data_IF_315870567907
#
_entry.id   IF_315870567907
#
_cell.length_a   1.000
_cell.length_b   1.000
_cell.length_c   1.000
_cell.angle_alpha   90.00
_cell.angle_beta   90.00
_cell.angle_gamma   90.00
#
_symmetry.space_group_name_H-M   'P 1'
#
loop_
_entity.id
_entity.type
_entity.pdbx_description
1 polymer ?
#
# COMPACT_ATOMS: atom_id res chain seq x y z
N UNK A 1 5.48 -3.43 53.67
CA UNK A 1 4.20 -4.35 53.15
C UNK A 1 4.37 -4.50 51.75
N UNK A 2 4.53 -5.53 50.98
CA UNK A 2 3.48 -6.19 50.18
C UNK A 2 2.50 -5.49 49.59
N UNK A 3 2.10 -5.88 48.32
CA UNK A 3 2.33 -6.75 47.40
C UNK A 3 1.94 -6.63 45.92
N UNK A 4 2.47 -6.94 45.51
CA UNK A 4 2.59 -7.70 43.62
C UNK A 4 1.78 -7.09 42.73
N UNK A 5 2.04 -7.48 41.17
CA UNK A 5 1.88 -7.88 40.12
C UNK A 5 0.34 -8.18 39.70
N UNK A 6 -0.13 -7.79 38.83
CA UNK A 6 -1.50 -8.78 38.26
C UNK A 6 -1.44 -7.83 36.71
N UNK A 7 -1.17 -8.71 35.68
CA UNK A 7 -1.28 -9.66 34.74
C UNK A 7 -2.81 -9.19 34.32
N UNK A 8 -3.06 -8.03 33.42
CA UNK A 8 -4.32 -8.20 32.34
C UNK A 8 -4.33 -9.15 31.57
N UNK A 9 -5.28 -9.71 31.37
CA UNK A 9 -5.48 -11.66 30.95
C UNK A 9 -5.68 -10.90 29.44
N UNK A 10 -5.21 -11.40 28.64
CA UNK A 10 -5.55 -12.06 26.92
C UNK A 10 -6.85 -12.30 27.04
N UNK A 11 -7.89 -11.75 26.34
CA UNK A 11 -9.33 -12.08 26.25
C UNK A 11 -9.08 -12.51 24.71
N UNK A 12 -9.00 -13.63 24.18
CA UNK A 12 -9.08 -13.95 22.81
C UNK A 12 -10.61 -14.54 22.80
N UNK A 13 -11.38 -13.03 21.81
CA UNK A 13 -12.85 -13.43 21.64
C UNK A 13 -12.97 -13.80 20.45
N UNK A 14 -13.39 -15.63 20.00
CA UNK A 14 -13.82 -16.46 19.50
C UNK A 14 -14.44 -15.64 18.20
N UNK A 15 -14.26 -15.56 16.88
CA UNK A 15 -15.22 -15.69 15.70
C UNK A 15 -16.23 -16.70 15.34
N UNK A 16 -17.24 -15.87 15.91
CA UNK A 16 -18.60 -16.29 15.69
C UNK A 16 -19.14 -16.09 14.07
N UNK A 17 -18.65 -17.00 13.58
CA UNK A 17 -19.19 -17.36 12.21
C UNK A 17 -20.59 -17.87 12.57
N UNK A 18 -21.64 -16.92 11.71
CA UNK A 18 -23.24 -17.06 11.48
C UNK A 18 -22.94 -18.33 10.74
N UNK A 19 -23.97 -19.41 10.88
CA UNK A 19 -24.16 -20.26 9.54
C UNK A 19 -26.04 -19.38 9.43
N UNK A 20 -26.83 -19.96 8.33
CA UNK A 20 -28.15 -20.01 7.93
C UNK A 20 -28.95 -18.42 7.78
N UNK A 21 -28.99 -18.23 6.69
CA UNK A 21 -30.12 -18.28 6.31
C UNK A 21 -30.68 -19.16 5.23
N UNK A 22 -30.91 -20.04 5.22
CA UNK A 22 -32.31 -20.50 4.43
C UNK A 22 -32.35 -20.80 3.13
N UNK A 23 -32.58 -21.66 2.31
CA UNK A 23 -33.56 -22.45 1.62
C UNK A 23 -34.13 -21.82 0.19
N UNK A 24 -33.44 -22.34 -1.16
CA UNK A 24 -34.08 -23.05 -2.19
C UNK A 24 -33.31 -23.57 -3.20
N UNK A 25 -33.86 -24.94 -3.00
CA UNK A 25 -33.77 -25.62 -4.59
C UNK A 25 -32.88 -26.12 -5.23
N UNK A 26 -32.11 -27.34 -5.06
CA UNK A 26 -32.32 -28.19 -6.41
C UNK A 26 -31.49 -27.89 -7.76
N UNK A 27 -30.52 -28.41 -7.52
CA UNK A 27 -30.33 -29.17 -9.06
C UNK A 27 -28.97 -30.18 -9.08
N UNK A 28 -28.66 -31.43 -9.52
CA UNK A 28 -27.96 -32.80 -9.86
C UNK A 28 -26.96 -32.28 -10.21
N UNK A 29 -25.60 -32.91 -9.42
CA UNK A 29 -24.24 -33.07 -10.22
C UNK A 29 -23.68 -34.73 -9.84
N UNK A 30 -23.42 -35.65 -10.58
CA UNK A 30 -23.17 -36.97 -10.24
C UNK A 30 -21.42 -36.94 -9.75
N UNK A 31 -21.19 -37.73 -9.36
CA UNK A 31 -19.66 -38.22 -8.89
C UNK A 31 -19.14 -38.52 -9.75
N UNK A 32 -18.18 -37.74 -10.81
CA UNK A 32 -17.28 -38.34 -11.08
C UNK A 32 -15.80 -37.39 -10.94
N UNK A 33 -14.66 -37.76 -10.48
CA UNK A 33 -13.31 -37.70 -9.89
C UNK A 33 -12.71 -37.19 -11.02
N UNK A 34 -11.64 -36.38 -10.64
CA UNK A 34 -10.58 -36.39 -11.18
C UNK A 34 -9.58 -35.34 -10.87
N UNK A 35 -8.51 -35.30 -10.26
CA UNK A 35 -7.51 -35.13 -9.35
C UNK A 35 -7.60 -33.11 -9.33
N UNK A 36 -7.13 -32.92 -7.80
CA UNK A 36 -7.06 -31.80 -7.55
C UNK A 36 -6.14 -30.55 -8.46
N UNK A 37 -6.42 -30.15 -9.51
CA UNK A 37 -5.43 -29.04 -9.62
C UNK A 37 -4.54 -28.33 -8.80
N UNK A 38 -3.22 -28.15 -9.06
CA UNK A 38 -2.06 -28.02 -8.16
C UNK A 38 -2.01 -26.41 -7.69
N UNK A 39 -2.27 -26.04 -5.98
CA UNK A 39 -2.12 -24.82 -5.50
C UNK A 39 -0.78 -24.02 -6.37
N UNK A 40 -1.16 -23.61 -7.38
CA UNK A 40 -0.44 -22.27 -7.58
C UNK A 40 -0.08 -21.31 -6.67
N UNK A 41 1.08 -21.65 -5.45
CA UNK A 41 1.36 -20.31 -5.26
C UNK A 41 1.73 -19.09 -6.24
N UNK A 42 1.47 -17.79 -6.08
CA UNK A 42 1.56 -16.81 -7.04
C UNK A 42 3.30 -17.04 -7.02
N UNK A 43 3.41 -17.36 -8.85
CA UNK A 43 4.54 -16.57 -9.46
C UNK A 43 5.01 -15.23 -9.00
N UNK A 44 5.89 -15.36 -7.66
CA UNK A 44 6.51 -14.09 -7.54
C UNK A 44 7.73 -14.04 -8.46
N UNK A 45 7.13 -13.21 -9.74
CA UNK A 45 7.14 -12.12 -10.76
C UNK A 45 8.75 -11.40 -9.75
N UNK A 46 10.07 -11.70 -10.00
CA UNK A 46 11.39 -10.98 -9.58
C UNK A 46 11.00 -9.88 -11.00
N UNK A 47 10.34 -8.25 -10.52
CA UNK A 47 10.35 -7.25 -10.74
C UNK A 47 11.63 -6.40 -11.01
N UNK A 48 12.64 -7.27 -10.33
CA UNK A 48 14.09 -5.91 -10.48
C UNK A 48 14.25 -5.65 -11.25
N UNK A 49 14.02 -6.23 -12.45
CA UNK A 49 14.93 -5.91 -13.92
C UNK A 49 14.40 -4.42 -14.73
N UNK A 50 12.85 -4.11 -14.01
CA UNK A 50 11.80 -3.21 -14.60
C UNK A 50 11.44 -2.17 -13.94
N UNK A 51 11.97 -2.02 -12.50
CA UNK A 51 11.79 -1.21 -11.45
C UNK A 51 13.36 -0.60 -10.81
N UNK A 52 13.56 1.06 -11.25
CA UNK A 52 14.69 1.79 -10.78
C UNK A 52 13.95 2.51 -9.62
N UNK A 53 15.35 2.76 -8.92
CA UNK A 53 14.85 4.27 -7.90
C UNK A 53 15.98 5.13 -8.74
N UNK A 54 15.88 6.34 -7.97
CA UNK A 54 16.09 7.56 -8.04
C UNK A 54 16.62 8.10 -6.92
N UNK A 55 18.04 8.28 -6.65
CA UNK A 55 18.59 8.73 -5.22
C UNK A 55 18.51 9.59 -4.88
N UNK A 56 18.91 10.51 -6.08
CA UNK A 56 18.90 12.08 -6.20
C UNK A 56 17.29 12.71 -5.87
N UNK A 57 16.45 12.57 -6.15
CA UNK A 57 15.25 12.79 -6.06
C UNK A 57 14.58 12.47 -4.43
N UNK A 58 14.68 11.49 -4.13
CA UNK A 58 14.71 10.58 -2.94
C UNK A 58 15.50 11.59 -1.79
N UNK A 59 16.81 11.99 -1.79
CA UNK A 59 17.74 12.93 -1.04
C UNK A 59 16.91 13.71 -1.34
N UNK A 60 16.53 15.07 -2.46
CA UNK A 60 16.06 15.84 -2.58
C UNK A 60 14.62 15.63 -1.32
N UNK A 61 13.57 14.76 -1.64
CA UNK A 61 12.19 14.80 -0.75
C UNK A 61 12.14 14.69 0.54
N UNK A 62 13.70 14.10 0.91
CA UNK A 62 14.30 13.64 2.49
C UNK A 62 14.54 14.65 3.39
N UNK A 63 14.87 15.87 2.38
CA UNK A 63 15.46 16.96 2.88
C UNK A 63 13.90 17.96 3.46
N UNK A 64 13.01 17.94 2.87
CA UNK A 64 12.08 18.40 3.31
C UNK A 64 11.13 18.67 4.90
N UNK A 65 10.47 19.49 5.38
CA UNK A 65 10.43 19.92 7.06
C UNK A 65 9.56 18.72 6.84
N UNK A 66 9.44 17.84 8.05
CA UNK A 66 8.61 16.88 8.42
C UNK A 66 8.00 15.99 7.23
N UNK A 67 9.14 15.36 6.68
CA UNK A 67 8.96 14.31 5.84
C UNK A 67 10.11 13.21 6.43
N UNK A 68 9.81 12.13 6.07
CA UNK A 68 10.78 10.89 6.48
C UNK A 68 10.03 9.52 5.68
N UNK A 69 10.82 8.26 5.80
CA UNK A 69 10.72 7.01 4.70
C UNK A 69 10.17 7.16 3.33
N UNK A 70 11.13 8.05 3.05
CA UNK A 70 10.50 8.33 1.14
C UNK A 70 11.27 6.83 0.52
N UNK A 71 10.10 6.69 -0.19
CA UNK A 71 10.60 5.54 -0.84
C UNK A 71 9.81 6.01 -2.42
N UNK A 72 11.00 5.96 -3.38
CA UNK A 72 10.55 6.18 -4.57
C UNK A 72 10.85 4.80 -5.35
N UNK A 73 9.77 4.60 -6.77
CA UNK A 73 9.86 3.22 -7.77
C UNK A 73 9.76 3.99 -8.66
N UNK A 74 10.18 3.93 -9.83
CA UNK A 74 9.86 4.21 -11.19
C UNK A 74 9.99 2.79 -11.82
N UNK A 75 8.96 2.59 -12.71
CA UNK A 75 8.73 1.59 -13.17
C UNK A 75 8.46 1.78 -15.17
N UNK A 76 8.90 0.82 -15.60
CA UNK A 76 8.81 1.48 -16.86
C UNK A 76 8.07 0.65 -17.78
N UNK A 77 7.53 -0.47 -17.50
CA UNK A 77 6.46 -1.20 -17.74
C UNK A 77 4.92 -0.84 -18.13
N UNK A 78 4.34 -1.50 -19.15
CA UNK A 78 3.34 -0.97 -19.11
C UNK A 78 2.29 0.13 -18.97
N UNK A 79 3.12 1.44 -19.63
CA UNK A 79 2.53 2.57 -19.70
C UNK A 79 3.34 3.30 -18.75
N UNK A 80 4.63 2.84 -17.39
CA UNK A 80 5.32 3.67 -16.79
C UNK A 80 4.47 4.49 -15.84
N UNK A 81 5.03 4.01 -14.63
CA UNK A 81 4.48 4.62 -13.00
C UNK A 81 5.69 4.67 -11.93
N UNK A 82 5.82 6.18 -11.57
CA UNK A 82 6.25 6.49 -10.66
C UNK A 82 5.32 6.13 -9.42
N UNK A 83 6.02 5.68 -8.16
CA UNK A 83 5.84 5.40 -7.11
C UNK A 83 6.38 5.90 -6.05
N UNK A 84 5.25 6.94 -5.59
CA UNK A 84 6.50 7.94 -4.51
C UNK A 84 5.71 7.77 -2.92
N UNK A 85 6.10 7.12 -2.38
CA UNK A 85 5.59 6.69 -0.65
C UNK A 85 6.93 7.70 0.18
N UNK A 86 5.63 8.70 1.22
CA UNK A 86 6.89 8.85 2.27
C UNK A 86 6.17 9.31 3.44
N UNK A 87 6.77 9.17 5.07
CA UNK A 87 6.18 9.22 5.90
C UNK A 87 5.36 10.64 6.63
N UNK A 88 4.88 11.50 6.45
CA UNK A 88 4.78 12.58 7.65
C UNK A 88 4.57 12.48 8.97
N UNK A 89 4.79 13.94 9.76
CA UNK A 89 4.68 14.01 11.39
C UNK A 89 3.67 13.77 11.35
N UNK A 90 3.62 13.67 12.69
CA UNK A 90 1.85 13.34 13.29
C UNK A 90 1.14 14.91 13.46
N UNK A 91 1.73 15.83 13.75
CA UNK A 91 1.53 16.92 13.96
C UNK A 91 1.51 18.00 12.53
N UNK A 92 1.43 17.12 11.76
CA UNK A 92 1.44 17.82 9.84
C UNK A 92 0.08 17.92 9.77
N UNK A 93 -0.61 18.93 9.51
CA UNK A 93 -2.17 19.28 9.10
C UNK A 93 -2.22 18.29 7.25
N UNK A 94 -3.55 18.28 7.49
CA UNK A 94 -3.75 17.27 6.06
C UNK A 94 -3.68 18.53 4.91
N UNK A 95 -3.65 20.13 5.04
CA UNK A 95 -3.41 20.94 4.01
C UNK A 95 -2.13 20.93 3.72
N UNK A 96 -1.20 20.81 4.45
CA UNK A 96 0.09 20.81 4.35
C UNK A 96 0.51 19.58 3.88
N UNK A 97 0.28 18.75 4.14
CA UNK A 97 0.89 17.31 3.60
C UNK A 97 0.05 17.54 1.91
N UNK A 98 -1.18 17.75 2.04
CA UNK A 98 -1.64 18.57 0.47
C UNK A 98 -0.96 19.39 -0.44
N UNK A 99 -0.33 20.35 -0.15
CA UNK A 99 0.64 20.86 -0.72
C UNK A 99 1.90 20.19 -0.47
N UNK A 100 2.46 19.35 -0.09
CA UNK A 100 3.74 18.83 -0.03
C UNK A 100 3.39 17.77 -1.37
N UNK A 101 2.68 16.84 -1.39
CA UNK A 101 2.40 16.26 -2.41
C UNK A 101 2.27 16.88 -3.77
N UNK A 102 1.71 18.53 -3.80
CA UNK A 102 1.57 18.78 -4.64
C UNK A 102 2.69 19.28 -5.09
N UNK A 103 3.55 19.57 -4.56
CA UNK A 103 4.77 20.13 -4.76
C UNK A 103 5.66 19.05 -5.11
N UNK A 104 5.89 17.89 -4.95
CA UNK A 104 6.39 16.58 -5.34
C UNK A 104 5.81 15.88 -6.41
N UNK A 105 4.47 16.03 -6.65
CA UNK A 105 4.12 15.80 -8.14
C UNK A 105 4.23 17.09 -9.10
N UNK A 106 4.51 18.14 -9.09
CA UNK A 106 5.30 18.98 -9.98
C UNK A 106 6.79 18.70 -10.10
N UNK A 107 7.62 18.14 -9.22
CA UNK A 107 8.92 17.87 -9.41
C UNK A 107 9.39 16.77 -10.03
N UNK A 108 8.24 15.93 -9.79
CA UNK A 108 8.01 14.04 -10.83
C UNK A 108 7.34 14.56 -12.14
N UNK A 109 6.79 15.64 -12.61
CA UNK A 109 6.25 15.93 -13.36
C UNK A 109 6.97 15.96 -14.47
N UNK A 110 7.89 16.91 -14.27
CA UNK A 110 9.14 17.39 -14.59
C UNK A 110 10.10 16.37 -15.48
N UNK A 111 10.47 15.22 -14.39
CA UNK A 111 11.44 14.38 -14.27
C UNK A 111 10.96 13.38 -15.16
N UNK A 112 9.71 13.27 -15.08
CA UNK A 112 8.98 11.58 -15.56
C UNK A 112 7.83 12.29 -16.77
N UNK A 113 7.57 13.08 -17.47
CA UNK A 113 6.62 13.70 -18.30
C UNK A 113 5.89 12.49 -18.60
N UNK A 114 6.31 11.31 -19.21
CA UNK A 114 5.79 10.38 -19.83
C UNK A 114 5.16 9.07 -19.38
N UNK A 115 5.64 9.36 -17.36
CA UNK A 115 4.80 8.23 -16.98
C UNK A 115 3.39 8.93 -15.77
N UNK A 116 2.56 8.00 -16.15
CA UNK A 116 1.72 7.36 -14.54
C UNK A 116 2.45 8.19 -13.25
N UNK A 117 1.82 9.54 -12.55
CA UNK A 117 2.49 9.07 -10.88
C UNK A 117 1.50 9.02 -9.88
N UNK A 118 1.91 8.33 -8.89
CA UNK A 118 0.85 8.22 -7.73
C UNK A 118 1.73 8.91 -6.43
N UNK A 119 1.54 9.77 -5.99
CA UNK A 119 1.67 10.17 -4.79
C UNK A 119 1.05 9.90 -3.09
N UNK A 120 1.42 9.03 -2.38
CA UNK A 120 1.10 9.11 -1.31
C UNK A 120 1.85 9.60 0.19
N UNK A 121 1.46 10.70 1.07
CA UNK A 121 1.87 10.71 1.75
C UNK A 121 1.11 9.72 3.22
N UNK A 122 2.21 9.48 4.00
CA UNK A 122 1.73 8.49 5.30
C UNK A 122 1.37 9.10 6.36
N UNK A 123 0.73 8.78 7.43
CA UNK A 123 0.56 9.20 9.06
C UNK A 123 0.89 7.85 9.77
N UNK A 124 1.49 7.81 10.47
CA UNK A 124 1.53 6.39 11.25
C UNK A 124 1.61 5.10 10.57
N UNK A 125 2.05 5.67 9.28
CA UNK A 125 1.78 4.13 8.33
C UNK A 125 0.47 4.23 7.78
N UNK A 126 -0.71 5.04 7.58
CA UNK A 126 -1.68 4.57 6.79
C UNK A 126 -1.60 5.94 6.10
N UNK A 127 -2.32 5.74 5.19
CA UNK A 127 -2.52 6.56 3.71
C UNK A 127 -3.52 8.25 4.65
N UNK A 128 -2.95 8.90 4.50
CA UNK A 128 -3.16 10.67 5.20
C UNK A 128 -3.71 11.36 3.96
N UNK A 129 -2.74 11.69 2.64
CA UNK A 129 -2.91 12.35 1.29
C UNK A 129 -2.44 11.12 -0.02
N UNK A 130 -3.28 11.36 -0.49
CA UNK A 130 -3.02 10.69 -2.13
C UNK A 130 -3.36 11.40 -3.29
N UNK A 131 -2.56 11.63 -4.27
CA UNK A 131 -2.79 12.06 -5.59
C UNK A 131 -2.45 10.96 -6.52
N UNK A 132 -3.24 10.64 -7.43
CA UNK A 132 -2.68 10.28 -9.10
C UNK A 132 -3.02 10.95 -9.86
N UNK A 133 -1.99 10.64 -10.93
CA UNK A 133 -2.19 11.50 -12.18
C UNK A 133 -1.45 10.15 -13.32
N UNK A 134 -2.33 9.93 -13.89
CA UNK A 134 -2.50 9.00 -14.96
C UNK A 134 -2.22 10.02 -16.74
N UNK A 135 -1.18 9.22 -16.98
CA UNK A 135 -0.98 9.63 -18.69
C UNK A 135 -2.22 8.58 -20.13
N UNK A 136 -2.74 9.68 -20.40
CA UNK A 136 -3.25 8.82 -21.47
C UNK A 136 -2.84 8.36 -22.54
#
# INVERSE_FOLDING_TARGET
MKKRHMLAPLSLSLLLLGACNADSKEEKVDKEQTEPAEDQAPVVVDKSDTTTSNDELKDEFSKEEGVSDVSLIVTEDAGGFVLLDFEVTEDMKKEEAEKTVARFKERLEKEYPKQSIDIQARKSGETFVQETKEVK
#
